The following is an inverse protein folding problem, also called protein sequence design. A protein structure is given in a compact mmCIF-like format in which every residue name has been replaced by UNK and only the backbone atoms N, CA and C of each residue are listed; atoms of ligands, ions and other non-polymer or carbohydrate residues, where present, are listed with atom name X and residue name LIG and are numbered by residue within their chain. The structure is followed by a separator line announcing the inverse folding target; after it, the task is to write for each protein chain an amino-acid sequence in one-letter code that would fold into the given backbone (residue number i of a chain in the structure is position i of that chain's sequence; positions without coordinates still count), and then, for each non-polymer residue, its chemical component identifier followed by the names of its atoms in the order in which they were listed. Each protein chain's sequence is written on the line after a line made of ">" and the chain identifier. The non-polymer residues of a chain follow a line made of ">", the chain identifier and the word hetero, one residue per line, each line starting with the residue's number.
data_IF_570989436289
#
_entry.id   IF_570989436289
#
_cell.length_a   1.000
_cell.length_b   1.000
_cell.length_c   1.000
_cell.angle_alpha   90.00
_cell.angle_beta   90.00
_cell.angle_gamma   90.00
#
_symmetry.space_group_name_H-M   'P 1'
#
loop_
_entity.id
_entity.type
_entity.pdbx_description
1 polymer ?
#
# COMPACT_ATOMS: atom_id res chain seq x y z
N UNK A 1 20.07 -23.06 2.22
CA UNK A 1 21.55 -22.38 1.78
C UNK A 1 21.79 -23.65 0.11
N UNK A 2 21.55 -22.77 -0.86
CA UNK A 2 22.49 -21.80 -1.18
C UNK A 2 21.17 -20.58 -1.82
N UNK A 3 21.35 -19.28 -1.63
CA UNK A 3 22.98 -18.68 -2.19
C UNK A 3 22.81 -17.36 -1.44
N UNK A 4 23.50 -16.86 -0.33
CA UNK A 4 23.15 -15.59 -0.01
C UNK A 4 24.25 -14.61 -0.82
N UNK A 5 23.48 -13.68 -2.01
CA UNK A 5 24.47 -12.78 -2.29
C UNK A 5 24.25 -11.41 -2.04
N UNK A 6 25.70 -11.32 -0.87
CA UNK A 6 26.08 -10.34 -0.22
C UNK A 6 26.25 -9.19 -1.77
N UNK A 7 25.33 -7.80 -0.80
CA UNK A 7 25.25 -6.65 -1.98
C UNK A 7 26.77 -6.41 -2.28
N UNK A 8 27.62 -6.14 -1.52
CA UNK A 8 29.07 -5.84 -1.31
C UNK A 8 29.83 -6.86 -2.22
N UNK A 9 29.68 -8.17 -2.00
CA UNK A 9 30.79 -9.02 -2.52
C UNK A 9 30.57 -9.57 -4.21
N UNK A 10 29.80 -9.69 -5.06
CA UNK A 10 29.43 -10.04 -6.15
C UNK A 10 29.77 -8.48 -7.27
N UNK A 11 30.91 -8.49 -7.36
CA UNK A 11 31.34 -7.05 -8.21
C UNK A 11 30.00 -7.29 -9.13
N UNK A 12 29.71 -6.26 -9.42
CA UNK A 12 28.52 -6.06 -10.91
C UNK A 12 29.61 -6.37 -12.24
N UNK A 13 29.24 -7.41 -12.84
CA UNK A 13 30.03 -7.84 -14.17
C UNK A 13 30.35 -6.56 -14.97
N UNK A 14 31.62 -6.69 -14.75
CA UNK A 14 32.62 -5.52 -15.83
C UNK A 14 31.55 -5.20 -17.31
N UNK A 15 31.33 -6.14 -18.02
CA UNK A 15 30.60 -6.40 -18.93
C UNK A 15 29.10 -5.82 -19.04
N UNK A 16 28.09 -4.78 -19.17
CA UNK A 16 27.26 -4.77 -19.16
C UNK A 16 25.88 -5.53 -19.63
N UNK A 17 26.21 -6.15 -20.69
CA UNK A 17 25.55 -7.44 -21.24
C UNK A 17 25.25 -8.78 -20.61
N UNK A 18 26.39 -8.99 -19.56
CA UNK A 18 26.32 -9.71 -19.06
C UNK A 18 25.32 -9.67 -17.96
N UNK A 19 24.79 -8.02 -17.48
CA UNK A 19 24.01 -7.92 -15.98
C UNK A 19 22.33 -7.67 -16.44
N UNK A 20 22.28 -8.34 -17.76
CA UNK A 20 20.68 -8.01 -18.60
C UNK A 20 19.84 -9.01 -17.61
N UNK A 21 18.83 -8.86 -17.12
CA UNK A 21 18.00 -9.92 -16.42
C UNK A 21 16.60 -9.66 -17.37
N UNK A 22 16.45 -10.62 -17.69
CA UNK A 22 15.00 -11.38 -18.22
C UNK A 22 13.88 -11.19 -17.26
N UNK A 23 12.85 -10.08 -17.38
CA UNK A 23 11.54 -9.76 -17.02
C UNK A 23 11.07 -11.19 -16.87
N UNK A 24 10.37 -11.97 -16.03
CA UNK A 24 9.54 -12.79 -15.73
C UNK A 24 8.52 -13.21 -16.82
N UNK A 25 8.21 -14.21 -17.18
CA UNK A 25 6.97 -14.12 -17.98
C UNK A 25 5.67 -13.87 -17.36
N UNK A 26 4.35 -13.05 -17.72
CA UNK A 26 3.41 -12.49 -17.23
C UNK A 26 2.22 -13.74 -17.17
N UNK A 27 2.34 -14.25 -15.78
CA UNK A 27 1.42 -15.70 -15.52
C UNK A 27 -0.47 -14.81 -15.66
N UNK A 28 -0.66 -15.89 -16.38
CA UNK A 28 -2.34 -16.01 -16.08
C UNK A 28 -3.35 -15.79 -14.47
N UNK A 29 -3.77 -14.79 -14.33
CA UNK A 29 -4.79 -14.45 -13.51
C UNK A 29 -6.13 -14.33 -13.96
N UNK A 30 -6.89 -14.99 -13.06
CA UNK A 30 -8.40 -14.57 -13.28
C UNK A 30 -8.51 -12.87 -13.27
N UNK A 31 -9.08 -12.08 -14.22
CA UNK A 31 -9.37 -10.67 -14.04
C UNK A 31 -10.15 -10.16 -13.48
N UNK A 32 -9.97 -8.98 -12.46
CA UNK A 32 -10.78 -8.56 -11.79
C UNK A 32 -10.31 -9.40 -10.68
N UNK A 33 -9.52 -10.40 -10.25
CA UNK A 33 -9.41 -11.12 -8.73
C UNK A 33 -8.56 -9.93 -8.30
N UNK A 34 -8.36 -10.20 -6.79
CA UNK A 34 -7.90 -9.42 -5.66
C UNK A 34 -6.84 -9.81 -5.14
N UNK A 35 -5.77 -9.76 -4.34
CA UNK A 35 -5.19 -9.98 -3.24
C UNK A 35 -4.76 -8.73 -2.04
N UNK A 36 -4.86 -8.76 -0.97
CA UNK A 36 -4.55 -7.63 -0.53
C UNK A 36 -4.05 -8.15 0.54
N UNK A 37 -2.89 -6.90 1.33
CA UNK A 37 -1.82 -7.24 2.07
C UNK A 37 -1.51 -5.87 2.48
N UNK A 38 -1.67 -5.98 4.42
CA UNK A 38 -1.68 -5.39 5.44
C UNK A 38 -0.24 -5.18 6.13
N UNK A 39 0.48 -4.19 6.23
CA UNK A 39 1.46 -4.21 7.12
C UNK A 39 1.01 -3.70 8.23
N UNK A 40 0.94 -4.16 9.22
CA UNK A 40 0.13 -4.06 10.30
C UNK A 40 1.45 -3.80 11.76
N UNK A 41 1.56 -2.73 12.79
CA UNK A 41 2.35 -2.32 13.88
C UNK A 41 2.11 -3.38 15.06
N UNK A 42 3.02 -3.62 15.37
CA UNK A 42 3.31 -4.34 17.00
C UNK A 42 3.37 -3.39 18.02
N UNK A 43 2.83 -3.37 18.79
CA UNK A 43 2.85 -2.03 19.93
C UNK A 43 2.68 -2.36 21.40
N UNK A 44 3.55 -2.53 22.56
CA UNK A 44 3.33 -2.67 23.74
C UNK A 44 1.69 -2.25 23.88
N UNK A 45 1.51 -2.63 25.24
CA UNK A 45 0.22 -2.35 26.14
C UNK A 45 0.64 -1.38 27.49
N UNK A 46 2.03 -1.07 27.75
CA UNK A 46 2.63 -0.16 28.75
C UNK A 46 2.19 1.37 27.88
N UNK A 47 3.13 1.65 26.71
CA UNK A 47 3.38 3.30 26.53
C UNK A 47 2.60 2.73 25.29
N UNK A 48 2.27 2.60 24.40
CA UNK A 48 1.92 2.04 23.32
C UNK A 48 3.11 2.20 22.24
N UNK A 49 4.03 1.97 22.23
CA UNK A 49 5.33 2.25 21.24
C UNK A 49 5.71 1.08 20.53
N UNK A 50 6.03 1.11 19.68
CA UNK A 50 6.35 -0.05 18.49
C UNK A 50 7.29 -1.10 19.31
N UNK A 51 6.84 -2.02 19.46
CA UNK A 51 7.69 -3.52 20.33
C UNK A 51 8.12 -4.45 19.21
N UNK A 52 9.03 -5.05 19.50
CA UNK A 52 10.21 -6.24 18.58
C UNK A 52 9.51 -7.59 18.79
N UNK A 53 8.02 -7.42 18.90
CA UNK A 53 7.44 -8.96 19.12
C UNK A 53 7.37 -9.80 17.90
N UNK A 54 7.70 -9.56 16.54
CA UNK A 54 7.03 -10.02 15.61
C UNK A 54 7.28 -11.61 15.38
N UNK A 55 8.94 -12.25 15.72
CA UNK A 55 9.22 -13.17 15.68
C UNK A 55 8.11 -14.15 17.05
N UNK A 56 7.73 -13.46 17.99
CA UNK A 56 7.15 -14.75 19.15
C UNK A 56 5.55 -14.80 18.34
N UNK A 57 5.13 -13.57 17.70
CA UNK A 57 3.76 -13.36 16.73
C UNK A 57 3.84 -14.46 15.84
N UNK A 58 4.92 -14.57 15.31
CA UNK A 58 5.03 -15.49 13.73
C UNK A 58 4.49 -17.14 14.41
N UNK A 59 5.63 -17.03 15.62
CA UNK A 59 5.25 -18.24 16.12
C UNK A 59 4.21 -19.01 16.78
N UNK A 60 3.43 -17.83 17.30
CA UNK A 60 2.42 -17.80 18.06
C UNK A 60 0.98 -18.46 16.65
N UNK A 61 1.38 -17.39 15.44
CA UNK A 61 0.24 -17.44 14.44
C UNK A 61 0.72 -18.95 13.70
N UNK A 62 1.85 -19.27 13.93
CA UNK A 62 1.94 -20.73 12.65
C UNK A 62 0.85 -22.04 13.57
N UNK A 63 0.63 -21.63 14.68
CA UNK A 63 -0.27 -22.65 15.51
C UNK A 63 -1.78 -22.89 14.72
N UNK A 64 -2.21 -22.07 14.40
CA UNK A 64 -3.78 -21.47 13.72
C UNK A 64 -3.76 -21.59 12.02
N UNK A 65 -4.47 -22.54 11.58
CA UNK A 65 -4.67 -22.49 10.16
C UNK A 65 -5.76 -21.43 9.76
N UNK A 66 -5.28 -20.59 9.16
CA UNK A 66 -5.70 -19.25 8.02
C UNK A 66 -5.99 -18.78 6.85
N UNK A 67 -7.09 -18.45 6.38
CA UNK A 67 -7.28 -18.49 4.71
C UNK A 67 -6.11 -17.52 3.84
N UNK A 68 -5.32 -17.02 4.77
CA UNK A 68 -4.22 -16.26 3.95
C UNK A 68 -2.61 -16.01 4.47
N UNK A 69 -2.02 -15.44 4.41
CA UNK A 69 -0.52 -15.36 5.26
C UNK A 69 -0.17 -14.22 6.19
N UNK A 70 1.00 -15.35 7.03
CA UNK A 70 1.33 -13.74 7.90
C UNK A 70 2.62 -14.00 7.95
N UNK A 71 3.42 -12.81 7.25
CA UNK A 71 4.54 -13.26 7.19
C UNK A 71 5.09 -11.78 8.22
N UNK A 72 6.90 -12.14 8.74
CA UNK A 72 7.70 -10.76 9.14
C UNK A 72 7.69 -9.94 7.82
N UNK A 73 8.43 -8.71 8.17
CA UNK A 73 9.15 -7.69 7.34
C UNK A 73 9.90 -6.40 8.02
N UNK A 74 10.33 -6.21 7.70
CA UNK A 74 11.42 -5.30 7.52
C UNK A 74 12.17 -4.96 9.02
N UNK A 75 11.13 -4.42 9.60
CA UNK A 75 11.38 -4.54 10.97
C UNK A 75 10.89 -5.56 12.07
N UNK A 76 11.78 -5.46 13.13
CA UNK A 76 11.14 -6.50 14.60
C UNK A 76 9.58 -6.30 14.79
N UNK A 77 9.17 -4.97 15.01
CA UNK A 77 7.98 -4.38 15.56
C UNK A 77 6.62 -4.14 14.27
N UNK A 78 7.02 -5.15 12.92
CA UNK A 78 5.81 -5.23 11.91
C UNK A 78 5.79 -6.42 11.46
N UNK A 79 4.41 -6.59 11.22
CA UNK A 79 4.39 -8.01 10.50
C UNK A 79 3.36 -7.54 9.47
N UNK A 80 3.24 -8.52 8.19
CA UNK A 80 2.40 -8.16 7.36
C UNK A 80 1.94 -9.40 7.31
N UNK A 81 -0.01 -9.39 6.86
CA UNK A 81 -0.82 -10.02 6.43
C UNK A 81 -1.02 -10.00 5.15
N UNK A 82 -1.58 -11.09 4.52
CA UNK A 82 -2.06 -11.37 3.14
C UNK A 82 -3.55 -12.21 3.14
N UNK A 83 -3.95 -11.63 2.46
CA UNK A 83 -4.92 -12.84 1.97
C UNK A 83 -4.87 -14.20 0.51
N UNK A 84 -5.65 -15.07 0.31
CA UNK A 84 -5.41 -15.23 -0.59
C UNK A 84 -6.01 -14.62 -1.63
N UNK A 85 -6.48 -15.38 -2.80
CA UNK A 85 -6.95 -14.95 -4.41
C UNK A 85 -8.73 -14.79 -3.78
N UNK A 86 -8.78 -13.30 -3.70
CA UNK A 86 -10.36 -13.32 -3.73
C UNK A 86 -10.92 -12.59 -5.08
N UNK A 87 -12.75 -12.74 -4.93
CA UNK A 87 -13.22 -12.14 -6.07
C UNK A 87 -13.86 -10.98 -6.00
N UNK A 88 -14.27 -10.87 -4.51
CA UNK A 88 -14.71 -9.64 -3.99
C UNK A 88 -14.52 -8.89 -2.64
N UNK A 89 -14.66 -7.37 -2.27
CA UNK A 89 -14.35 -6.96 -1.32
C UNK A 89 -15.00 -7.46 -0.32
N UNK A 90 -16.18 -8.27 -0.31
CA UNK A 90 -16.60 -9.22 0.84
C UNK A 90 -15.89 -10.83 1.09
N UNK A 91 -15.38 -11.48 -0.10
CA UNK A 91 -14.27 -11.85 -0.24
C UNK A 91 -13.07 -11.71 1.25
N UNK A 92 -12.50 -10.47 0.45
CA UNK A 92 -11.22 -9.84 1.25
C UNK A 92 -11.45 -9.46 2.71
N UNK A 93 -13.03 -8.76 3.32
CA UNK A 93 -13.14 -8.96 4.95
C UNK A 93 -13.31 -10.52 5.01
N UNK A 94 -14.31 -11.27 4.41
CA UNK A 94 -13.84 -12.97 5.24
C UNK A 94 -12.67 -13.34 5.47
N UNK A 95 -11.82 -13.42 4.44
CA UNK A 95 -10.45 -13.85 4.98
C UNK A 95 -9.54 -13.43 6.15
N UNK A 96 -9.84 -11.64 6.00
CA UNK A 96 -8.73 -10.65 7.04
C UNK A 96 -9.72 -10.95 8.46
N UNK A 97 -10.88 -11.14 8.25
CA UNK A 97 -11.74 -11.14 9.79
C UNK A 97 -10.91 -12.06 10.46
N UNK A 98 -10.75 -13.61 10.05
CA UNK A 98 -10.31 -14.54 11.00
C UNK A 98 -8.71 -14.46 11.32
N UNK A 99 -7.86 -14.02 10.07
CA UNK A 99 -6.60 -13.41 10.31
C UNK A 99 -6.72 -12.41 11.62
N UNK A 100 -7.05 -11.27 11.18
CA UNK A 100 -7.35 -10.41 12.60
C UNK A 100 -7.52 -10.66 14.09
N UNK A 101 -8.57 -11.46 14.19
CA UNK A 101 -9.15 -12.23 15.27
C UNK A 101 -8.25 -13.54 15.93
N UNK A 102 -7.19 -14.30 14.70
CA UNK A 102 -6.16 -15.05 15.47
C UNK A 102 -4.62 -13.84 16.07
N UNK A 103 -4.60 -12.80 15.13
CA UNK A 103 -3.71 -11.24 15.60
C UNK A 103 -3.92 -11.42 17.20
N UNK A 104 -5.48 -10.94 17.20
CA UNK A 104 -5.77 -10.11 18.84
C UNK A 104 -5.46 -11.20 19.56
N UNK A 105 -6.03 -12.55 19.36
CA UNK A 105 -5.26 -13.51 20.56
C UNK A 105 -4.43 -13.81 20.76
N UNK A 106 -3.35 -13.96 19.90
CA UNK A 106 -2.17 -14.07 20.11
C UNK A 106 -1.27 -12.74 21.14
N UNK A 107 -1.85 -11.50 20.22
CA UNK A 107 -1.11 -10.26 21.09
C UNK A 107 -1.31 -10.42 22.45
N UNK A 108 -3.04 -10.36 22.80
CA UNK A 108 -3.35 -10.86 24.39
C UNK A 108 -2.23 -11.74 24.92
N UNK A 109 -1.71 -12.60 24.34
CA UNK A 109 -0.35 -13.10 25.16
C UNK A 109 0.43 -12.84 25.28
N UNK A 110 0.69 -12.01 24.09
CA UNK A 110 2.32 -11.41 24.35
C UNK A 110 1.74 -10.16 25.17
N UNK A 111 1.27 -9.61 25.88
CA UNK A 111 0.92 -7.98 26.45
C UNK A 111 1.26 -7.17 25.41
N UNK A 112 0.70 -7.34 23.74
CA UNK A 112 1.40 -6.19 22.92
C UNK A 112 -0.37 -5.75 22.02
N UNK A 113 -0.52 -5.37 21.74
CA UNK A 113 -1.73 -5.08 20.41
C UNK A 113 -0.95 -4.70 19.08
N UNK A 114 -1.87 -4.62 18.32
CA UNK A 114 -1.95 -4.90 17.15
C UNK A 114 -2.50 -3.28 16.24
N UNK A 115 -2.23 -2.63 15.26
CA UNK A 115 -2.56 -1.55 14.88
C UNK A 115 -2.42 -1.38 13.56
N UNK A 116 -3.39 -0.70 13.03
CA UNK A 116 -3.07 0.01 11.23
C UNK A 116 -2.48 1.18 11.67
N UNK A 117 -2.62 1.95 10.53
CA UNK A 117 -2.36 3.82 10.34
C UNK A 117 -0.85 3.35 9.57
N UNK A 118 -0.56 4.41 8.62
CA UNK A 118 0.25 4.41 7.60
C UNK A 118 1.83 4.70 8.26
N UNK A 119 2.21 5.21 9.47
CA UNK A 119 3.30 5.77 10.45
C UNK A 119 2.66 5.49 11.78
N UNK A 120 3.72 4.88 12.34
CA UNK A 120 3.53 5.16 13.77
C UNK A 120 3.99 6.44 14.70
N UNK A 121 2.95 7.21 15.26
CA UNK A 121 2.42 8.53 15.30
C UNK A 121 4.09 8.99 16.33
N UNK A 122 4.41 8.21 17.19
CA UNK A 122 5.88 8.97 18.15
C UNK A 122 7.06 8.07 17.63
N UNK A 123 7.16 6.93 17.44
CA UNK A 123 8.27 6.07 17.51
C UNK A 123 9.68 6.72 16.91
N UNK A 124 10.59 6.47 17.40
CA UNK A 124 12.13 7.24 16.62
C UNK A 124 13.04 6.33 15.74
N UNK A 125 13.06 6.53 14.76
CA UNK A 125 13.58 5.59 13.93
C UNK A 125 15.42 5.08 14.25
N UNK A 126 16.05 5.59 15.22
CA UNK A 126 17.05 5.49 15.50
C UNK A 126 17.00 4.14 16.32
N UNK A 127 15.85 3.84 16.82
CA UNK A 127 15.80 2.81 18.34
C UNK A 127 15.41 1.68 16.99
N UNK A 128 14.63 1.93 15.86
CA UNK A 128 14.33 0.75 15.55
C UNK A 128 15.21 -0.48 14.96
N UNK A 129 14.89 -1.64 15.36
CA UNK A 129 15.43 -3.25 15.08
C UNK A 129 15.03 -3.64 13.57
N UNK A 130 15.95 -3.90 12.69
CA UNK A 130 16.13 -4.58 11.73
C UNK A 130 15.27 -6.34 12.02
N UNK A 131 14.14 -6.24 11.61
CA UNK A 131 14.55 -8.21 11.22
C UNK A 131 15.58 -8.92 10.92
N UNK A 132 15.71 -10.07 11.69
CA UNK A 132 16.97 -10.92 11.28
C UNK A 132 16.52 -11.45 10.10
N UNK A 133 16.74 -11.11 8.85
CA UNK A 133 16.42 -11.87 7.43
C UNK A 133 18.03 -11.67 6.58
N UNK A 134 18.61 -12.45 6.20
CA UNK A 134 19.46 -12.18 5.12
C UNK A 134 19.18 -10.28 3.99
N UNK A 135 18.37 -10.63 3.11
CA UNK A 135 17.27 -9.53 2.94
C UNK A 135 17.70 -8.30 3.14
N UNK A 136 17.34 -8.47 4.45
CA UNK A 136 16.84 -6.98 5.21
C UNK A 136 18.06 -6.60 5.77
N UNK A 137 19.36 -7.20 6.49
CA UNK A 137 20.32 -6.95 6.36
C UNK A 137 20.75 -6.13 5.12
N UNK A 138 20.78 -6.44 4.26
CA UNK A 138 21.44 -6.30 2.76
C UNK A 138 20.68 -4.60 2.65
N UNK A 139 19.53 -4.69 2.96
CA UNK A 139 18.96 -3.49 2.61
C UNK A 139 19.13 -2.15 3.47
N UNK A 140 19.30 -2.56 4.43
CA UNK A 140 20.28 -1.94 5.69
C UNK A 140 21.03 -1.12 5.61
N UNK A 141 22.39 -1.79 5.16
CA UNK A 141 23.24 -1.83 4.45
C UNK A 141 23.65 -0.87 3.09
N UNK A 142 22.54 -1.17 2.19
CA UNK A 142 22.51 -0.29 1.40
C UNK A 142 22.12 1.17 1.16
N UNK A 143 20.90 1.17 1.94
CA UNK A 143 19.82 2.07 2.53
C UNK A 143 20.57 3.19 3.49
N UNK A 144 21.22 2.62 4.70
CA UNK A 144 21.65 3.41 5.36
C UNK A 144 20.45 3.63 6.59
N UNK A 145 20.75 5.02 6.97
CA UNK A 145 19.77 5.35 7.88
C UNK A 145 17.83 5.26 7.55
N UNK A 146 18.14 5.17 6.24
CA UNK A 146 16.72 5.52 5.78
C UNK A 146 15.77 3.50 5.43
N UNK A 147 16.59 2.66 5.75
CA UNK A 147 15.95 1.63 5.58
C UNK A 147 15.57 1.45 7.24
N UNK A 148 15.68 2.31 8.13
CA UNK A 148 14.94 2.35 9.48
C UNK A 148 14.41 3.28 9.67
N UNK A 149 14.06 4.53 8.66
CA UNK A 149 12.91 5.48 8.37
C UNK A 149 11.62 4.68 7.75
N UNK A 150 12.02 3.47 7.06
CA UNK A 150 11.27 2.55 6.22
C UNK A 150 10.00 1.70 7.19
N UNK A 151 9.96 1.83 8.62
CA UNK A 151 8.67 1.81 9.81
C UNK A 151 7.98 2.35 9.29
N UNK A 152 7.32 2.28 8.24
CA UNK A 152 6.05 3.09 7.61
C UNK A 152 4.70 1.69 7.04
N UNK A 153 3.82 1.85 6.97
CA UNK A 153 2.84 0.57 7.25
C UNK A 153 1.99 0.54 6.17
N UNK A 154 1.83 -0.20 4.62
CA UNK A 154 1.14 0.11 3.96
C UNK A 154 0.22 -0.69 3.49
N UNK A 155 -1.31 -0.51 2.92
CA UNK A 155 -1.84 -1.33 2.22
C UNK A 155 -1.60 -1.82 0.68
N UNK A 156 -1.37 -2.73 0.48
CA UNK A 156 -0.79 -3.12 -1.11
C UNK A 156 -2.18 -4.56 -1.64
N UNK A 157 -2.77 -3.34 -3.39
CA UNK A 157 -3.91 -4.63 -3.69
C UNK A 157 -3.43 -4.83 -4.48
N UNK A 158 -3.53 -5.83 -4.90
CA UNK A 158 -3.02 -6.44 -6.14
C UNK A 158 -4.60 -6.88 -7.15
N UNK A 159 -4.72 -6.50 -8.63
CA UNK A 159 -5.93 -6.67 -9.03
C UNK A 159 -5.27 -7.66 -10.44
N UNK A 160 -5.84 -8.40 -10.84
CA UNK A 160 -5.89 -9.45 -12.05
C UNK A 160 -6.27 -8.82 -12.89
N UNK A 161 -5.43 -9.20 -14.10
CA UNK A 161 -5.14 -8.39 -15.72
C UNK A 161 -5.32 -9.91 -16.25
N UNK A 162 -6.47 -9.19 -17.83
CA UNK A 162 -6.66 -10.46 -18.55
C UNK A 162 -5.11 -11.49 -19.26
N UNK A 163 -4.39 -10.00 -19.36
CA UNK A 163 -2.91 -10.10 -19.92
C UNK A 163 -2.01 -8.96 -19.87
N UNK A 164 -0.54 -9.62 -20.30
CA UNK A 164 0.35 -8.04 -19.77
C UNK A 164 -0.06 -6.68 -20.44
N UNK A 165 -0.14 -6.61 -21.80
CA UNK A 165 -0.62 -5.33 -22.49
C UNK A 165 -2.12 -4.81 -21.87
N UNK A 166 -3.17 -5.86 -21.05
CA UNK A 166 -4.03 -5.04 -20.55
C UNK A 166 -3.18 -4.46 -19.12
N UNK A 167 -2.60 -5.15 -18.42
CA UNK A 167 -1.79 -4.66 -16.89
C UNK A 167 -1.39 -3.51 -17.22
N UNK A 168 -0.70 -3.27 -17.85
CA UNK A 168 0.12 -1.84 -18.80
C UNK A 168 -1.19 -0.84 -18.91
N UNK A 169 -2.25 -1.07 -19.74
CA UNK A 169 -3.06 0.17 -19.24
C UNK A 169 -3.94 0.21 -18.61
N UNK A 170 -4.00 -0.91 -17.62
CA UNK A 170 -4.54 -0.93 -16.24
C UNK A 170 -4.13 0.26 -15.54
N UNK A 171 -2.47 -0.17 -15.21
CA UNK A 171 -1.30 0.84 -14.63
C UNK A 171 -1.90 2.12 -14.87
N UNK A 172 -1.48 2.77 -16.18
CA UNK A 172 -1.84 4.44 -16.78
C UNK A 172 -3.02 4.56 -16.17
N UNK A 173 -3.88 4.14 -16.64
CA UNK A 173 -5.37 4.75 -16.39
C UNK A 173 -5.73 4.71 -14.37
N UNK A 174 -5.12 3.52 -13.78
CA UNK A 174 -5.08 3.67 -12.13
C UNK A 174 -4.24 5.06 -11.46
N UNK A 175 -3.27 5.12 -12.25
CA UNK A 175 -2.01 6.02 -12.06
C UNK A 175 -3.25 7.45 -12.19
N UNK A 176 -4.31 7.88 -12.93
CA UNK A 176 -4.95 9.37 -12.86
C UNK A 176 -5.77 9.29 -11.22
N UNK A 177 -5.68 7.81 -10.71
CA UNK A 177 -7.00 7.85 -9.80
C UNK A 177 -5.60 7.69 -7.96
N UNK A 178 -4.52 7.71 -8.26
CA UNK A 178 -3.65 7.90 -7.53
C UNK A 178 -4.19 8.80 -6.17
N UNK A 179 -4.19 9.78 -6.72
CA UNK A 179 -4.83 10.86 -5.64
C UNK A 179 -6.05 10.41 -4.52
N UNK A 180 -6.45 9.54 -5.40
CA UNK A 180 -7.93 9.26 -4.24
C UNK A 180 -7.77 8.22 -3.49
N UNK A 181 -6.59 7.42 -3.54
CA UNK A 181 -6.38 6.53 -3.03
C UNK A 181 -5.81 6.55 -2.14
N UNK A 182 -4.39 7.85 -2.27
CA UNK A 182 -4.01 8.33 -1.32
C UNK A 182 -5.00 9.04 0.02
N UNK A 183 -6.10 10.05 -0.58
CA UNK A 183 -7.12 10.87 0.38
C UNK A 183 -7.88 9.86 0.92
N UNK A 184 -8.17 8.39 0.57
CA UNK A 184 -9.34 7.54 0.85
C UNK A 184 -8.82 6.61 1.90
N UNK A 185 -7.23 6.33 1.96
CA UNK A 185 -6.35 5.61 2.72
C UNK A 185 -6.12 6.73 3.88
N UNK A 186 -5.85 7.87 3.64
CA UNK A 186 -5.09 8.87 4.63
C UNK A 186 -4.96 8.01 6.12
N UNK A 187 -3.98 7.96 6.70
CA UNK A 187 -3.87 7.39 7.87
C UNK A 187 -2.83 7.65 8.88
N UNK A 188 -1.93 8.91 8.20
CA UNK A 188 -0.76 8.95 8.79
C UNK A 188 -0.33 10.64 9.18
N UNK A 189 -0.91 10.87 9.95
CA UNK A 189 -0.64 12.67 10.03
C UNK A 189 0.51 12.59 11.06
N UNK A 190 0.52 11.06 12.24
CA UNK A 190 2.20 11.91 12.79
C UNK A 190 3.48 11.11 12.30
N UNK A 191 4.14 11.75 12.66
CA UNK A 191 5.54 11.30 12.84
C UNK A 191 6.66 11.85 13.97
N UNK A 192 6.98 11.50 14.65
CA UNK A 192 7.95 11.47 15.25
C UNK A 192 6.94 12.37 17.09
N UNK A 193 6.29 12.32 17.04
CA UNK A 193 5.63 12.92 17.64
C UNK A 193 5.25 13.94 17.66
N UNK A 194 5.24 14.36 16.30
CA UNK A 194 4.94 15.83 15.68
C UNK A 194 3.37 15.53 14.86
N UNK A 195 2.93 16.58 14.46
CA UNK A 195 1.61 16.89 13.45
C UNK A 195 2.35 17.51 12.26
N UNK A 196 2.65 16.62 10.91
CA UNK A 196 3.38 16.65 9.96
C UNK A 196 2.39 17.67 9.12
N UNK A 197 1.46 17.63 9.52
CA UNK A 197 0.73 18.93 8.53
C UNK A 197 0.31 18.42 7.46
N UNK A 198 0.55 16.59 6.95
CA UNK A 198 0.21 15.87 5.89
C UNK A 198 -0.79 14.99 6.43
N UNK A 199 -1.69 14.51 5.90
CA UNK A 199 -2.93 13.48 5.62
C UNK A 199 -2.32 12.15 5.79
N UNK A 200 -1.49 12.30 4.70
CA UNK A 200 -0.29 10.91 4.20
C UNK A 200 0.78 10.88 4.18
N UNK A 201 1.54 11.56 5.35
CA UNK A 201 3.22 11.37 5.89
C UNK A 201 4.02 10.35 5.12
N UNK A 202 3.07 8.89 5.29
CA UNK A 202 3.91 7.56 4.97
C UNK A 202 4.68 7.79 3.16
N UNK A 203 3.84 8.50 2.46
CA UNK A 203 4.34 8.64 1.23
C UNK A 203 5.55 9.76 0.58
N UNK A 204 6.14 10.24 1.77
CA UNK A 204 7.15 11.10 1.78
C UNK A 204 8.50 10.76 1.80
N UNK A 205 8.41 9.36 3.05
CA UNK A 205 9.18 8.44 3.43
C UNK A 205 10.20 7.62 2.02
N UNK A 206 8.59 7.32 1.00
CA UNK A 206 9.14 6.67 0.08
C UNK A 206 9.97 7.47 -0.96
N UNK A 207 9.44 8.78 -1.19
CA UNK A 207 9.88 9.42 -1.86
C UNK A 207 11.78 9.93 -2.29
N UNK A 208 12.41 9.60 -0.98
CA UNK A 208 13.83 9.20 -0.47
C UNK A 208 14.29 8.57 -1.89
N UNK A 209 13.54 7.65 -2.54
CA UNK A 209 14.84 6.50 -2.74
C UNK A 209 14.52 6.64 -4.53
N UNK A 210 15.73 6.19 -5.15
CA UNK A 210 16.06 7.13 -6.56
C UNK A 210 15.30 6.17 -7.47
N UNK A 211 14.22 5.26 -7.35
CA UNK A 211 13.60 4.77 -8.17
C UNK A 211 12.06 4.72 -7.58
N UNK A 212 11.41 5.33 -6.78
CA UNK A 212 10.35 5.81 -6.77
C UNK A 212 9.45 6.87 -7.65
N UNK A 213 7.74 6.44 -7.54
CA UNK A 213 7.48 7.68 -8.12
C UNK A 213 6.25 6.63 -9.54
N UNK A 214 5.93 7.34 -10.10
CA UNK A 214 5.67 6.27 -11.76
C UNK A 214 6.36 5.16 -12.32
N UNK A 215 5.67 4.25 -12.96
CA UNK A 215 6.28 3.50 -13.95
C UNK A 215 6.93 4.25 -15.56
N UNK A 216 7.56 3.88 -16.08
CA UNK A 216 7.43 4.02 -17.47
C UNK A 216 6.33 3.94 -18.16
N UNK A 217 6.46 5.03 -18.86
CA UNK A 217 4.81 5.04 -19.72
C UNK A 217 5.32 4.20 -20.67
N UNK A 218 4.81 3.41 -21.10
CA UNK A 218 4.47 2.31 -22.30
C UNK A 218 3.46 1.35 -21.76
N UNK A 219 2.70 1.13 -23.44
CA UNK A 219 1.51 0.39 -23.39
C UNK A 219 1.85 -0.94 -24.29
N UNK A 220 2.90 -1.29 -24.54
CA UNK A 220 3.08 -2.49 -24.77
C UNK A 220 4.07 -3.54 -23.99
N UNK A 221 3.81 -4.73 -23.25
CA UNK A 221 4.58 -5.40 -22.59
C UNK A 221 6.20 -5.70 -23.16
N UNK A 222 6.04 -5.89 -24.50
CA UNK A 222 7.37 -6.08 -25.35
C UNK A 222 8.32 -4.32 -24.89
N UNK A 223 7.78 -3.51 -24.73
CA UNK A 223 8.23 -2.06 -24.83
C UNK A 223 8.70 -1.82 -23.41
N UNK A 224 8.04 -2.60 -22.26
CA UNK A 224 8.12 -2.45 -21.12
C UNK A 224 9.02 -3.45 -20.71
N UNK A 225 9.82 -4.81 -21.24
CA UNK A 225 10.44 -5.29 -21.23
C UNK A 225 11.82 -5.27 -21.75
N UNK A 226 11.86 -4.24 -23.17
CA UNK A 226 12.90 -3.47 -23.49
C UNK A 226 13.31 -2.27 -22.64
N UNK A 227 12.31 -1.85 -21.72
CA UNK A 227 13.06 -0.35 -20.81
C UNK A 227 13.74 -1.33 -19.79
N UNK A 228 12.98 -2.86 -19.04
CA UNK A 228 13.57 -3.45 -17.71
C UNK A 228 14.90 -3.85 -18.47
N UNK A 229 14.96 -4.45 -19.50
CA UNK A 229 16.53 -4.76 -19.87
C UNK A 229 17.26 -3.89 -20.02
N UNK A 230 17.06 -2.63 -20.14
CA UNK A 230 18.24 -1.34 -20.11
C UNK A 230 18.33 -1.02 -18.70
N UNK A 231 16.83 -1.09 -17.86
CA UNK A 231 17.29 -0.70 -16.53
C UNK A 231 18.41 -1.80 -15.92
N UNK A 232 18.08 -2.74 -16.18
CA UNK A 232 19.06 -3.76 -15.28
C UNK A 232 20.31 -4.12 -16.10
N UNK A 233 20.39 -3.50 -17.21
CA UNK A 233 22.15 -3.18 -18.10
C UNK A 233 23.01 -2.35 -17.51
N UNK A 234 22.25 -2.05 -16.68
CA UNK A 234 22.96 -0.22 -16.03
C UNK A 234 23.74 -0.78 -14.66
N UNK A 235 23.11 -1.93 -14.17
CA UNK A 235 23.25 -2.47 -13.17
C UNK A 235 22.72 -1.71 -11.73
N UNK A 236 22.26 -0.86 -11.92
CA UNK A 236 20.90 0.16 -10.88
C UNK A 236 19.52 -0.88 -10.30
N UNK A 237 19.25 -1.67 -11.28
CA UNK A 237 18.41 -2.50 -11.40
C UNK A 237 18.56 -4.28 -11.45
N UNK A 238 18.34 -4.81 -9.99
CA UNK A 238 18.46 -6.57 -10.80
C UNK A 238 17.06 -7.36 -10.54
N UNK A 239 16.44 -6.23 -9.96
CA UNK A 239 15.10 -7.12 -9.98
C UNK A 239 13.68 -6.21 -10.00
N UNK A 240 12.12 -6.36 -10.34
CA UNK A 240 11.15 -5.76 -10.17
C UNK A 240 11.13 -5.35 -8.94
N UNK A 241 11.58 -5.82 -7.74
CA UNK A 241 11.39 -5.41 -6.16
C UNK A 241 12.53 -4.51 -5.88
N UNK A 242 13.38 -3.77 -6.76
CA UNK A 242 13.87 -2.72 -7.12
C UNK A 242 13.00 -1.40 -7.50
N UNK A 243 12.25 -1.74 -7.73
CA UNK A 243 11.18 -0.44 -7.98
C UNK A 243 10.28 -0.31 -6.89
N UNK A 244 10.45 0.99 -6.85
CA UNK A 244 9.46 2.09 -5.45
C UNK A 244 8.27 2.30 -6.60
N UNK A 245 7.48 1.74 -7.01
CA UNK A 245 6.32 2.76 -7.77
C UNK A 245 5.12 2.50 -7.37
N UNK A 246 4.89 3.61 -7.35
CA UNK A 246 3.05 3.64 -6.76
C UNK A 246 2.53 2.34 -7.48
N UNK A 247 2.61 2.48 -8.81
CA UNK A 247 1.90 1.12 -9.11
C UNK A 247 2.53 0.51 -9.59
N UNK A 248 2.48 -1.22 -9.70
CA UNK A 248 3.50 -1.86 -10.05
C UNK A 248 2.61 -3.12 -10.68
N UNK A 249 3.70 -3.45 -11.84
CA UNK A 249 3.49 -4.95 -12.62
C UNK A 249 3.75 -5.87 -11.73
N UNK A 250 3.17 -7.04 -11.63
CA UNK A 250 3.47 -8.53 -10.99
C UNK A 250 3.06 -9.30 -11.70
N UNK A 251 4.37 -9.57 -12.59
CA UNK A 251 4.30 -10.53 -13.48
C UNK A 251 3.92 -12.10 -13.33
N UNK A 252 4.77 -12.34 -12.11
CA UNK A 252 5.10 -13.91 -11.15
C UNK A 252 3.27 -14.19 -10.65
N UNK A 253 2.70 -13.08 -10.37
CA UNK A 253 0.80 -13.30 -10.12
C UNK A 253 -0.02 -12.41 -11.53
N UNK A 254 0.38 -12.32 -12.38
CA UNK A 254 -0.01 -11.92 -13.46
C UNK A 254 -1.74 -10.90 -12.99
N UNK A 255 -0.83 -9.85 -12.10
CA UNK A 255 -1.74 -8.41 -11.75
C UNK A 255 -0.78 -7.09 -11.53
N UNK A 256 -1.44 -6.33 -11.65
CA UNK A 256 -0.65 -5.20 -11.05
C UNK A 256 -1.05 -4.64 -9.50
N UNK A 257 -0.28 -4.02 -8.66
CA UNK A 257 0.05 -3.91 -7.39
C UNK A 257 -0.03 -2.63 -6.92
N UNK A 258 -1.31 -2.01 -6.54
CA UNK A 258 -1.44 -0.48 -6.30
C UNK A 258 -0.82 -0.30 -4.52
N UNK A 259 0.63 0.69 -4.27
CA UNK A 259 1.17 0.37 -2.99
C UNK A 259 1.27 1.59 -2.63
N UNK A 260 0.08 2.87 -2.84
CA UNK A 260 -0.11 4.15 -2.70
C UNK A 260 -0.82 4.20 -0.98
N UNK A 261 -1.50 2.93 -1.00
CA UNK A 261 -2.46 3.04 0.71
C UNK A 261 -1.72 2.93 1.32
N UNK A 262 -2.11 3.73 2.72
CA UNK A 262 -1.59 3.85 4.11
C UNK A 262 -2.14 2.44 4.59
N UNK A 263 -1.94 1.89 5.43
CA UNK A 263 -2.28 1.14 5.97
C UNK A 263 -3.79 1.67 7.23
N UNK A 264 -4.78 1.34 6.74
CA UNK A 264 -6.19 1.47 7.34
C UNK A 264 -6.42 0.90 8.64
N UNK A 265 -7.12 1.98 9.76
CA UNK A 265 -7.17 1.11 11.16
C UNK A 265 -8.03 0.47 11.07
N UNK A 266 -9.01 -0.32 10.27
CA UNK A 266 -9.78 -1.37 10.08
C UNK A 266 -9.69 -2.33 9.05
N UNK A 267 -9.65 -3.48 9.49
CA UNK A 267 -10.04 -4.43 7.90
C UNK A 267 -10.67 -4.20 6.95
N UNK A 268 -12.19 -3.64 7.50
CA UNK A 268 -13.54 -3.18 6.62
C UNK A 268 -12.69 -2.26 5.91
N UNK A 269 -12.49 -1.56 6.42
CA UNK A 269 -11.88 -0.01 5.49
C UNK A 269 -10.47 -0.61 4.38
N UNK A 270 -9.92 -1.66 4.74
CA UNK A 270 -8.73 -1.69 4.03
C UNK A 270 -9.86 -2.73 2.92
N UNK A 271 -11.04 -3.82 3.10
CA UNK A 271 -11.89 -4.29 1.95
C UNK A 271 -12.24 -3.28 1.41
N UNK A 272 -12.88 -2.42 1.53
CA UNK A 272 -13.59 -1.25 1.05
C UNK A 272 -13.06 -0.68 0.17
N UNK A 273 -11.57 -0.14 0.29
CA UNK A 273 -10.32 0.47 -0.83
C UNK A 273 -10.25 -0.51 -1.39
N UNK A 274 -10.35 -1.93 -1.29
CA UNK A 274 -9.79 -2.96 -2.56
C UNK A 274 -11.12 -3.06 -3.52
N UNK A 275 -12.36 -3.35 -3.02
CA UNK A 275 -13.52 -2.87 -3.71
C UNK A 275 -13.81 -1.86 -4.54
N UNK A 276 -13.03 -0.74 -4.00
CA UNK A 276 -13.49 0.73 -4.73
C UNK A 276 -11.99 0.49 -6.03
N UNK A 277 -10.88 -0.21 -6.42
CA UNK A 277 -9.96 -0.40 -7.20
C UNK A 277 -10.55 -1.22 -7.91
N UNK A 278 -11.19 -2.70 -7.49
CA UNK A 278 -11.87 -3.76 -8.14
C UNK A 278 -12.79 -3.12 -9.37
N UNK A 279 -13.58 -2.16 -8.79
CA UNK A 279 -14.70 -1.25 -9.16
C UNK A 279 -14.20 -0.37 -10.86
N UNK A 280 -13.22 0.26 -10.18
CA UNK A 280 -12.56 0.68 -11.25
C UNK A 280 -12.01 0.31 -12.07
N UNK A 281 -11.49 -1.19 -11.72
CA UNK A 281 -10.68 -1.75 -12.71
C UNK A 281 -11.74 -2.51 -13.95
N UNK A 282 -12.74 -2.69 -13.09
CA UNK A 282 -14.41 -3.22 -14.26
C UNK A 282 -14.56 -2.44 -15.44
N UNK A 283 -14.59 -1.04 -14.39
CA UNK A 283 -14.85 0.26 -15.36
C UNK A 283 -13.93 0.37 -16.56
N UNK A 284 -12.72 0.39 -16.41
CA UNK A 284 -11.49 0.43 -17.26
C UNK A 284 -11.56 -0.67 -18.57
N UNK A 285 -11.88 -1.92 -18.00
CA UNK A 285 -12.23 -3.05 -18.88
C UNK A 285 -13.31 -3.18 -20.09
N UNK A 286 -14.12 -2.15 -19.23
CA UNK A 286 -15.46 -2.48 -19.97
C UNK A 286 -15.82 -1.34 -20.96
N UNK A 287 -15.45 -0.34 -20.24
CA UNK A 287 -15.80 1.09 -20.60
C UNK A 287 -14.35 1.80 -21.34
N UNK A 288 -13.56 1.47 -21.30
CA UNK A 288 -12.30 2.17 -22.04
C UNK A 288 -12.13 3.63 -22.11
N UNK A 289 -12.56 4.17 -21.09
CA UNK A 289 -13.44 5.21 -20.71
C UNK A 289 -12.10 6.59 -21.04
N UNK A 290 -10.97 6.37 -21.84
CA UNK A 290 -9.83 6.93 -22.06
C UNK A 290 -8.43 6.26 -22.68
N UNK A 291 -8.04 6.28 -23.84
CA UNK A 291 -6.49 6.27 -23.61
C UNK A 291 -5.37 7.12 -23.18
N UNK A 292 -4.52 6.50 -22.15
CA UNK A 292 -3.21 7.05 -21.81
C UNK A 292 -2.42 7.28 -22.63
N UNK A 293 -2.04 8.43 -22.05
CA UNK A 293 -0.78 9.37 -22.79
C UNK A 293 0.05 9.60 -21.98
N UNK A 294 1.52 9.76 -22.29
CA UNK A 294 2.73 10.66 -21.51
C UNK A 294 2.26 11.74 -20.78
N UNK A 295 1.55 12.60 -21.22
CA UNK A 295 1.16 13.85 -20.77
C UNK A 295 -0.15 13.82 -19.72
N UNK A 296 -0.44 12.54 -19.27
CA UNK A 296 -1.42 11.91 -18.09
C UNK A 296 -0.66 12.55 -16.87
N UNK A 297 0.64 12.24 -16.97
CA UNK A 297 1.48 12.22 -15.75
C UNK A 297 2.19 13.72 -15.73
N UNK A 298 1.86 15.01 -16.41
CA UNK A 298 2.36 16.54 -16.11
C UNK A 298 2.08 17.03 -14.90
N UNK A 299 1.05 16.05 -14.27
CA UNK A 299 0.04 16.92 -13.20
C UNK A 299 0.18 16.15 -12.11
N UNK A 300 0.88 14.52 -12.34
CA UNK A 300 0.45 13.30 -11.37
C UNK A 300 1.55 14.00 -9.82
N UNK A 301 2.73 14.55 -10.01
CA UNK A 301 3.44 14.43 -8.86
C UNK A 301 2.87 15.71 -7.95
N UNK A 302 2.33 16.52 -8.77
CA UNK A 302 1.04 17.94 -8.29
C UNK A 302 -0.06 16.96 -7.19
N UNK A 303 -0.68 16.60 -7.73
CA UNK A 303 -1.81 15.84 -7.55
C UNK A 303 -1.94 14.89 -6.33
N UNK A 304 -0.46 14.70 -6.66
CA UNK A 304 0.19 13.20 -5.36
C UNK A 304 0.43 14.07 -4.32
N UNK A 305 1.16 15.07 -4.22
CA UNK A 305 1.13 15.82 -3.83
C UNK A 305 -0.17 16.49 -2.56
N UNK A 306 -1.01 16.72 -3.45
CA UNK A 306 -1.93 17.56 -3.03
C UNK A 306 -2.65 16.64 -2.13
N UNK A 307 -2.86 15.20 -2.69
CA UNK A 307 -3.74 14.14 -2.05
C UNK A 307 -2.98 13.99 -0.83
N UNK A 308 -1.70 13.92 -0.34
CA UNK A 308 -0.69 13.55 0.83
C UNK A 308 -0.99 14.50 1.96
N UNK A 309 -0.85 16.23 1.43
CA UNK A 309 -0.81 17.08 2.21
C UNK A 309 -2.45 17.23 2.78
N UNK A 310 -3.28 17.68 2.01
CA UNK A 310 -4.81 18.22 2.27
C UNK A 310 -6.03 16.79 2.41
N UNK A 311 -5.31 15.77 1.77
CA UNK A 311 -6.45 14.59 1.83
C UNK A 311 -7.93 14.81 1.21
N UNK A 312 -8.80 14.38 1.60
CA UNK A 312 -10.20 14.70 1.25
C UNK A 312 -10.01 16.43 0.22
N UNK A 313 -9.60 17.23 1.01
CA UNK A 313 -9.68 18.31 1.09
C UNK A 313 -8.58 19.27 -0.08
N UNK A 314 -8.07 18.35 -0.89
CA UNK A 314 -7.29 18.33 -2.02
C UNK A 314 -7.91 19.34 -2.85
N UNK A 315 -6.73 19.97 -3.90
CA UNK A 315 -7.41 20.40 -5.70
C UNK A 315 -6.89 19.19 -6.47
N UNK A 316 -7.37 18.71 -6.63
CA UNK A 316 -7.31 18.00 -8.30
C UNK A 316 -6.96 18.34 -9.16
N UNK A 317 -5.89 18.59 -10.12
CA UNK A 317 -5.75 18.90 -11.95
C UNK A 317 -6.11 17.83 -12.58
N UNK A 318 -7.15 18.04 -13.74
CA UNK A 318 -7.51 17.15 -14.36
C UNK A 318 -6.24 17.32 -15.73
N UNK A 319 -5.40 16.20 -15.88
CA UNK A 319 -4.15 16.37 -17.10
C UNK A 319 -4.59 17.03 -18.17
N UNK A 320 -5.60 16.03 -18.99
CA UNK A 320 -6.25 16.66 -20.15
C UNK A 320 -7.00 17.71 -20.39
N UNK A 321 -7.73 18.40 -19.60
CA UNK A 321 -8.08 19.50 -19.47
C UNK A 321 -8.00 20.99 -18.73
N UNK A 322 -6.90 20.44 -18.29
CA UNK A 322 -6.18 21.77 -16.97
C UNK A 322 -7.17 21.91 -15.99
N UNK A 323 -8.05 21.37 -15.97
CA UNK A 323 -9.43 21.93 -14.85
C UNK A 323 -8.89 21.84 -13.55
N UNK A 324 -9.46 22.64 -12.49
CA UNK A 324 -9.40 22.07 -10.89
C UNK A 324 -10.62 21.93 -10.83
N UNK A 325 -10.65 20.99 -9.73
CA UNK A 325 -11.73 20.80 -8.90
C UNK A 325 -11.46 20.18 -7.25
N UNK A 326 -12.20 19.95 -6.54
CA UNK A 326 -12.07 19.75 -5.20
C UNK A 326 -11.88 18.14 -5.80
N UNK A 327 -10.69 17.25 -5.18
CA UNK A 327 -10.53 15.82 -5.02
C UNK A 327 -12.23 15.27 -3.93
N UNK A 328 -12.34 15.26 -3.29
CA UNK A 328 -13.69 14.76 -3.08
C UNK A 328 -14.83 14.63 -3.93
N UNK A 329 -15.05 16.10 -4.52
CA UNK A 329 -15.84 15.70 -5.41
C UNK A 329 -15.92 15.00 -6.80
N UNK A 330 -14.34 15.02 -6.86
CA UNK A 330 -14.36 13.96 -7.94
C UNK A 330 -13.99 12.67 -8.03
N UNK A 331 -13.91 12.29 -6.23
CA UNK A 331 -13.86 11.09 -5.84
C UNK A 331 -15.21 10.58 -6.05
N UNK A 332 -16.32 11.49 -5.69
CA UNK A 332 -17.51 11.64 -5.54
C UNK A 332 -18.51 11.28 -6.99
N UNK A 333 -18.23 11.87 -7.66
CA UNK A 333 -18.47 11.70 -9.25
C UNK A 333 -18.08 10.32 -9.62
N UNK A 334 -16.30 10.10 -9.80
CA UNK A 334 -16.00 8.69 -9.82
C UNK A 334 -17.06 7.79 -9.39
N UNK A 335 -17.70 7.76 -7.97
CA UNK A 335 -18.06 6.73 -7.52
C UNK A 335 -19.18 6.68 -7.99
N UNK A 336 -20.38 7.67 -8.46
CA UNK A 336 -21.24 7.26 -9.19
C UNK A 336 -21.18 6.85 -10.68
N UNK A 337 -19.95 7.07 -11.71
CA UNK A 337 -19.40 6.38 -12.81
C UNK A 337 -19.59 5.05 -12.28
N UNK A 338 -19.01 4.34 -11.20
CA UNK A 338 -18.86 3.25 -11.02
C UNK A 338 -19.76 2.16 -10.04
N UNK A 339 -21.05 2.94 -10.14
CA UNK A 339 -22.57 2.55 -9.61
C UNK A 339 -22.65 0.78 -9.82
N UNK A 340 -23.26 0.86 -11.33
CA UNK A 340 -23.39 -0.48 -12.44
C UNK A 340 -22.06 -1.29 -12.23
N UNK A 341 -20.98 -0.88 -12.14
CA UNK A 341 -19.83 -2.11 -12.05
C UNK A 341 -19.44 -2.30 -10.56
N UNK A 342 -19.88 -1.34 -9.40
CA UNK A 342 -19.51 -2.05 -8.50
C UNK A 342 -20.89 -3.03 -7.90
N UNK A 343 -22.29 -2.79 -8.55
CA UNK A 343 -22.75 -3.88 -7.78
C UNK A 343 -23.10 -5.28 -8.82
N UNK A 344 -22.31 -5.50 -9.61
CA UNK A 344 -21.72 -6.34 -10.74
C UNK A 344 -20.97 -7.02 -9.69
N UNK A 345 -19.90 -6.67 -9.23
CA UNK A 345 -18.52 -7.40 -8.52
C UNK A 345 -19.34 -7.62 -7.04
N UNK A 346 -20.58 -7.00 -6.26
CA UNK A 346 -20.89 -6.77 -5.38
C UNK A 346 -20.05 -6.00 -4.12
N UNK A 347 -19.42 -5.25 -4.62
CA UNK A 347 -18.97 -4.18 -3.41
C UNK A 347 -19.50 -2.70 -3.79
N UNK A 348 -20.93 -2.71 -3.51
CA UNK A 348 -21.89 -1.43 -3.23
C UNK A 348 -21.79 -1.07 -2.29
N UNK A 349 -21.85 -2.24 -1.21
CA UNK A 349 -21.21 -1.51 0.41
C UNK A 349 -20.28 -1.25 0.92
N UNK A 350 -19.18 -1.36 0.55
CA UNK A 350 -17.78 -1.31 0.47
C UNK A 350 -17.73 0.28 -0.09
N UNK A 351 -18.37 0.56 -1.49
CA UNK A 351 -18.30 1.88 -2.21
C UNK A 351 -19.25 2.96 -0.79
N UNK A 352 -20.09 2.52 -0.56
CA UNK A 352 -21.34 3.61 -0.06
C UNK A 352 -20.85 3.46 1.70
N UNK A 353 -19.79 2.89 2.26
CA UNK A 353 -18.90 3.05 3.36
C UNK A 353 -18.02 4.15 2.93
N UNK A 354 -17.33 4.08 1.95
CA UNK A 354 -16.64 5.05 1.11
C UNK A 354 -16.92 6.63 0.99
N UNK A 355 -18.44 6.08 0.39
CA UNK A 355 -18.58 7.76 -0.13
C UNK A 355 -19.09 8.56 1.62
N UNK A 356 -19.86 7.42 1.80
CA UNK A 356 -20.59 8.59 3.18
C UNK A 356 -19.12 8.68 4.13
N UNK A 357 -18.10 8.44 3.96
CA UNK A 357 -16.91 9.02 4.69
C UNK A 357 -16.12 9.91 4.06
N UNK A 358 -16.57 10.03 2.50
CA UNK A 358 -15.93 11.29 1.65
C UNK A 358 -17.12 12.49 2.18
N UNK A 359 -18.10 12.34 2.34
CA UNK A 359 -19.25 12.86 2.35
C UNK A 359 -19.37 13.80 3.48
N UNK A 360 -18.67 13.23 4.11
CA UNK A 360 -18.99 13.26 5.55
C UNK A 360 -17.10 14.19 6.29
N UNK A 361 -16.50 14.22 4.80
CA UNK A 361 -15.20 14.80 5.19
C UNK A 361 -14.03 14.23 5.62
N UNK A 362 -14.34 12.64 6.17
CA UNK A 362 -13.90 11.87 7.02
C UNK A 362 -13.07 11.08 6.24
N UNK A 363 -11.67 10.60 7.16
CA UNK A 363 -11.00 9.66 7.13
C UNK A 363 -10.01 9.14 8.35
N UNK A 364 -8.68 8.48 8.45
CA UNK A 364 -8.45 8.27 9.31
C UNK A 364 -7.69 9.51 9.80
N UNK A 365 -6.98 9.62 8.93
CA UNK A 365 -6.18 10.97 9.45
C UNK A 365 -6.54 12.29 10.49
N UNK A 366 -7.47 12.42 9.73
CA UNK A 366 -8.80 13.52 10.68
C UNK A 366 -9.76 13.15 11.54
N UNK A 367 -9.71 11.40 11.45
CA UNK A 367 -9.97 10.76 13.44
C UNK A 367 -8.88 10.93 14.37
N UNK A 368 -7.78 10.30 14.00
CA UNK A 368 -6.45 10.26 14.42
C UNK A 368 -6.52 12.22 15.24
N UNK A 369 -6.24 12.72 14.52
CA UNK A 369 -6.47 14.28 14.71
C UNK A 369 -7.22 14.73 15.82
N UNK A 370 -8.58 14.37 15.63
CA UNK A 370 -9.54 14.65 16.53
C UNK A 370 -9.28 13.60 18.12
N UNK A 371 -8.56 12.56 18.01
CA UNK A 371 -8.50 11.88 19.19
C UNK A 371 -7.52 12.56 19.54
N UNK A 372 -6.61 13.15 19.19
CA UNK A 372 -5.20 13.40 19.53
C UNK A 372 -5.43 15.11 20.15
N UNK A 373 -6.38 16.04 19.41
CA UNK A 373 -7.00 17.33 20.45
C UNK A 373 -7.99 16.88 21.44
N UNK A 374 -8.56 16.04 21.55
CA UNK A 374 -9.12 15.94 22.39
C UNK A 374 -8.44 15.02 23.60
N UNK A 375 -7.46 14.02 23.20
CA UNK A 375 -6.33 13.44 24.45
C UNK A 375 -5.10 14.16 24.78
N UNK A 376 -4.62 14.41 23.58
CA UNK A 376 -3.21 15.51 23.80
C UNK A 376 -1.90 14.72 24.34
N UNK A 377 -2.57 13.05 24.00
CA UNK A 377 -1.08 12.32 24.38
C UNK A 377 -1.38 10.90 23.00
N UNK A 378 -0.25 10.98 22.24
CA UNK A 378 -0.19 10.32 21.30
C UNK A 378 -0.33 9.01 21.65
N UNK A 379 0.08 8.57 22.71
CA UNK A 379 0.16 6.81 23.34
C UNK A 379 -1.57 6.67 23.54
N UNK A 380 -2.36 7.46 24.11
CA UNK A 380 -3.53 6.72 24.40
C UNK A 380 -4.71 6.95 22.76
N UNK A 381 -4.04 7.84 21.88
CA UNK A 381 -4.34 7.93 20.40
C UNK A 381 -4.04 6.85 19.69
N UNK A 382 -2.66 6.29 20.01
CA UNK A 382 -2.33 4.48 19.27
C UNK A 382 -3.30 3.53 19.78
N UNK A 383 -3.49 4.06 21.45
CA UNK A 383 -4.15 2.70 22.20
C UNK A 383 -6.05 2.60 21.36
N UNK A 384 -6.28 3.66 21.28
CA UNK A 384 -7.86 3.98 20.48
C UNK A 384 -7.60 3.52 18.65
N UNK A 385 -6.19 3.66 18.48
CA UNK A 385 -6.46 3.17 17.00
C UNK A 385 -6.22 1.23 16.85
N UNK A 386 -5.86 0.75 18.66
CA UNK A 386 -5.89 -0.83 18.78
C UNK A 386 -6.92 -0.91 18.74
N UNK A 387 -8.06 -0.26 19.66
CA UNK A 387 -9.17 -0.28 19.86
C UNK A 387 -10.27 -0.63 18.66
N UNK A 388 -10.31 0.31 17.63
CA UNK A 388 -10.77 0.41 16.39
C UNK A 388 -9.86 -0.87 15.60
N UNK A 389 -9.02 -1.36 15.62
CA UNK A 389 -8.46 -2.64 14.72
C UNK A 389 -8.91 -3.95 15.27
N UNK A 390 -9.05 -3.62 16.53
CA UNK A 390 -10.34 -4.96 17.44
C UNK A 390 -11.83 -4.85 17.36
N UNK A 391 -12.14 -3.90 16.52
CA UNK A 391 -13.72 -3.91 16.38
C UNK A 391 -14.86 -3.28 17.20
N UNK A 392 -13.52 -2.69 18.33
CA UNK A 392 -13.81 -1.84 19.59
C UNK A 392 -14.38 -0.74 20.01
N UNK A 393 -14.87 0.14 18.81
CA UNK A 393 -15.47 1.69 18.59
C UNK A 393 -16.10 2.10 18.04
N UNK A 394 -17.25 2.29 18.45
CA UNK A 394 -18.04 3.47 17.50
C UNK A 394 -17.81 4.63 18.34
#
# INVERSE_FOLDING_TARGET
>A
MPDSDDFRSAALPADPASRVVKLEPFNRSEALSLGVELELQLVNTHDYDLAPYAEDMLRLMSQTPLPGSVVPEMTSSMIEISTDICHSAQDVITQLSPIREALIKNADKLNIAVVGGGTHAFQQWHERRIYDKPRFRELSELYGYLSKQFTIFGQHVHIGCPDADSALLMLHRMSRYIPHFIALSASSPFVQGQDTQFDSARLNSVFAFPLSGRAPFTLSWKEFEAYFERMTRTGVVRSMKDFYWDIRPKPEFGTIEIRVFDTPLTVERAAALAGYVQSLAAWFLQEQPFEPTEDDYLVYTYNRFQACRFGLDAVYVDPASGQHMPLRDHILMTMTQLEWHSEALNATQALGELRTSVEANRNDARWLREKQGKERLLAEVVRQAALRFRGGGA
#
